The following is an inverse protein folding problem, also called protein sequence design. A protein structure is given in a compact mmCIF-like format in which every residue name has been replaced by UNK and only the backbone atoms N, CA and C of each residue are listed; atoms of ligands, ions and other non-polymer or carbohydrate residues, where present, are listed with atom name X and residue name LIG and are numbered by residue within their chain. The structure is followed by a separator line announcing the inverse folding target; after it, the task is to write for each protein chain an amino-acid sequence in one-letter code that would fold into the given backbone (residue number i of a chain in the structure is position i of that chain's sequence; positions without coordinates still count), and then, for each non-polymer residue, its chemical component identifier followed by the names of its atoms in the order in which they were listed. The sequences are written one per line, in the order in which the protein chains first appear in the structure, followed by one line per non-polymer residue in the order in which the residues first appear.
data_IF_122294425593
#
_entry.id   IF_122294425593
#
_cell.length_a   1.000
_cell.length_b   1.000
_cell.length_c   1.000
_cell.angle_alpha   90.00
_cell.angle_beta   90.00
_cell.angle_gamma   90.00
#
_symmetry.space_group_name_H-M   'P 1'
#
loop_
_entity.id
_entity.type
_entity.pdbx_description
1 polymer ?
#
# COMPACT_ATOMS: atom_id res chain seq x y z
N UNK A 1 -19.71 -20.47 -6.50
CA UNK A 1 -18.14 -20.75 -5.88
C UNK A 1 -18.86 -21.17 -4.75
N UNK A 2 -17.71 -22.14 -3.62
CA UNK A 2 -17.92 -22.29 -2.38
C UNK A 2 -16.44 -21.52 -1.67
N UNK A 3 -16.90 -20.83 -0.29
CA UNK A 3 -15.35 -21.06 0.58
C UNK A 3 -15.59 -22.02 1.97
N UNK A 4 -14.65 -22.41 1.70
CA UNK A 4 -14.44 -23.44 2.85
C UNK A 4 -13.03 -22.94 3.56
N UNK A 5 -12.87 -23.72 4.99
CA UNK A 5 -11.51 -23.94 5.86
C UNK A 5 -11.04 -25.38 5.52
N UNK A 6 -10.00 -25.24 5.29
CA UNK A 6 -8.56 -26.29 4.63
C UNK A 6 -7.84 -26.70 5.55
N UNK A 7 -7.29 -25.87 6.74
CA UNK A 7 -6.35 -26.08 7.80
C UNK A 7 -6.80 -25.16 8.59
N UNK A 8 -6.31 -26.17 9.98
CA UNK A 8 -6.82 -25.13 11.32
C UNK A 8 -4.68 -25.73 11.61
N UNK A 9 -4.32 -24.97 12.28
CA UNK A 9 -3.40 -24.57 13.60
C UNK A 9 -3.96 -24.32 14.52
N UNK A 10 -4.14 -24.44 15.85
CA UNK A 10 -4.67 -24.05 16.91
C UNK A 10 -4.98 -22.47 17.57
N UNK A 11 -4.53 -21.59 16.44
CA UNK A 11 -5.01 -20.43 16.71
C UNK A 11 -5.23 -19.82 15.10
N UNK A 12 -4.89 -20.60 14.16
CA UNK A 12 -4.78 -19.49 12.68
C UNK A 12 -5.80 -20.71 11.70
N UNK A 13 -6.94 -20.23 11.06
CA UNK A 13 -7.31 -21.08 10.33
C UNK A 13 -7.26 -20.80 9.08
N UNK A 14 -7.45 -21.20 7.97
CA UNK A 14 -7.03 -21.17 6.88
C UNK A 14 -8.59 -21.34 5.34
N UNK A 15 -9.02 -20.31 4.90
CA UNK A 15 -9.94 -20.50 4.24
C UNK A 15 -9.53 -20.20 2.63
N UNK A 16 -10.54 -20.56 1.61
CA UNK A 16 -9.94 -20.99 0.07
C UNK A 16 -11.19 -20.69 -0.34
N UNK A 17 -11.37 -20.41 -1.84
CA UNK A 17 -12.28 -20.27 -2.35
C UNK A 17 -11.98 -21.72 -3.55
N UNK A 18 -13.03 -22.12 -3.79
CA UNK A 18 -13.41 -23.49 -4.79
C UNK A 18 -14.27 -22.83 -5.73
N UNK A 19 -14.04 -23.37 -7.31
CA UNK A 19 -14.99 -22.93 -8.16
C UNK A 19 -15.88 -24.68 -8.09
N UNK A 20 -17.35 -23.95 -8.06
CA UNK A 20 -18.00 -25.94 -8.59
C UNK A 20 -18.06 -25.52 -9.89
N UNK A 21 -18.59 -26.50 -10.33
CA UNK A 21 -18.96 -27.09 -11.87
C UNK A 21 -19.31 -26.04 -12.83
N UNK A 22 -20.05 -25.67 -12.11
CA UNK A 22 -20.91 -24.45 -12.79
C UNK A 22 -19.83 -23.04 -13.10
N UNK A 23 -19.35 -22.85 -12.25
CA UNK A 23 -18.68 -21.69 -12.43
C UNK A 23 -17.19 -21.89 -13.10
N UNK A 24 -16.61 -23.07 -12.94
CA UNK A 24 -15.20 -23.42 -13.60
C UNK A 24 -15.47 -23.95 -15.49
N UNK A 25 -16.76 -24.18 -15.99
CA UNK A 25 -17.60 -23.89 -17.26
C UNK A 25 -17.50 -22.44 -17.52
N UNK A 26 -17.70 -20.94 -17.02
CA UNK A 26 -17.51 -20.06 -17.12
C UNK A 26 -16.00 -19.22 -17.10
N UNK A 27 -15.62 -19.89 -16.49
CA UNK A 27 -13.99 -19.33 -15.88
C UNK A 27 -13.33 -20.17 -17.05
N UNK A 28 -13.43 -21.06 -17.93
CA UNK A 28 -13.04 -21.73 -19.05
C UNK A 28 -13.48 -21.17 -20.09
N UNK A 29 -14.65 -20.54 -20.22
CA UNK A 29 -15.21 -19.76 -21.51
C UNK A 29 -14.69 -18.44 -21.31
N UNK A 30 -14.63 -17.80 -20.37
CA UNK A 30 -13.98 -16.60 -19.95
C UNK A 30 -12.49 -16.44 -20.36
N UNK A 31 -11.47 -17.45 -20.36
CA UNK A 31 -10.23 -17.41 -20.62
C UNK A 31 -10.51 -17.95 -22.16
N UNK A 32 -11.10 -18.73 -22.83
CA UNK A 32 -11.20 -18.48 -24.42
C UNK A 32 -11.59 -17.12 -24.63
N UNK A 33 -12.72 -16.19 -24.40
CA UNK A 33 -12.81 -15.23 -24.76
C UNK A 33 -11.84 -14.24 -24.48
N UNK A 34 -11.25 -13.98 -23.74
CA UNK A 34 -9.93 -13.32 -23.34
C UNK A 34 -8.48 -13.09 -23.85
N UNK A 35 -8.11 -14.82 -24.22
CA UNK A 35 -6.84 -15.08 -25.23
C UNK A 35 -8.01 -14.62 -26.62
N UNK A 36 -8.75 -14.80 -26.96
CA UNK A 36 -9.27 -13.99 -28.33
C UNK A 36 -9.82 -12.41 -28.39
N UNK A 37 -9.50 -11.58 -27.39
CA UNK A 37 -9.79 -10.32 -27.56
C UNK A 37 -11.13 -10.58 -27.60
N UNK A 38 -12.29 -10.81 -27.01
CA UNK A 38 -13.90 -11.19 -27.27
C UNK A 38 -14.37 -10.65 -26.21
N UNK A 39 -14.18 -9.18 -25.97
CA UNK A 39 -14.27 -8.66 -24.53
C UNK A 39 -16.42 -8.65 -24.68
N UNK A 40 -17.00 -8.17 -25.80
CA UNK A 40 -18.18 -8.44 -26.16
C UNK A 40 -19.11 -9.88 -25.52
N UNK A 41 -18.29 -10.95 -25.22
CA UNK A 41 -18.81 -11.82 -25.13
C UNK A 41 -18.28 -12.16 -23.34
N UNK A 42 -17.34 -11.56 -22.92
CA UNK A 42 -16.82 -11.42 -21.04
C UNK A 42 -18.11 -10.72 -20.74
N UNK A 43 -18.56 -9.28 -21.36
CA UNK A 43 -19.40 -8.63 -20.77
C UNK A 43 -20.71 -9.61 -20.88
N UNK A 44 -21.13 -10.25 -21.44
CA UNK A 44 -22.30 -11.21 -21.43
C UNK A 44 -22.26 -12.16 -20.37
N UNK A 45 -21.17 -12.62 -20.44
CA UNK A 45 -21.52 -13.55 -19.25
C UNK A 45 -21.58 -12.87 -18.01
N UNK A 46 -20.97 -11.09 -17.53
CA UNK A 46 -21.76 -11.22 -16.14
C UNK A 46 -23.31 -10.11 -16.46
N UNK A 47 -24.03 -9.80 -17.79
CA UNK A 47 -25.12 -9.04 -18.02
C UNK A 47 -26.03 -10.62 -18.08
N UNK A 48 -25.82 -11.67 -18.18
CA UNK A 48 -26.92 -12.61 -18.20
C UNK A 48 -27.14 -12.79 -16.85
N UNK A 49 -28.30 -12.56 -17.10
CA UNK A 49 -29.01 -12.86 -15.35
C UNK A 49 -28.78 -14.49 -14.73
N UNK A 50 -27.77 -15.24 -15.10
CA UNK A 50 -28.45 -16.90 -14.97
C UNK A 50 -26.85 -16.66 -13.90
N UNK A 51 -26.03 -16.19 -14.09
CA UNK A 51 -24.46 -16.23 -13.13
C UNK A 51 -23.74 -14.74 -12.96
N UNK A 52 -24.40 -13.70 -13.10
CA UNK A 52 -23.96 -12.00 -12.79
C UNK A 52 -22.44 -11.82 -12.32
N UNK A 53 -22.00 -12.99 -11.43
CA UNK A 53 -21.23 -12.54 -10.34
C UNK A 53 -19.37 -13.76 -10.91
N UNK A 54 -19.29 -13.35 -11.79
CA UNK A 54 -18.06 -14.42 -12.23
C UNK A 54 -16.63 -13.43 -12.34
N UNK A 55 -15.95 -13.40 -11.21
CA UNK A 55 -15.60 -11.86 -10.52
C UNK A 55 -14.03 -11.37 -11.53
N UNK A 56 -13.74 -12.58 -12.43
CA UNK A 56 -12.14 -12.38 -13.04
C UNK A 56 -13.17 -11.46 -14.32
N UNK A 57 -14.29 -12.04 -15.12
CA UNK A 57 -14.80 -10.93 -15.92
C UNK A 57 -15.14 -9.94 -15.00
N UNK A 58 -16.10 -9.43 -14.43
CA UNK A 58 -16.59 -8.52 -13.43
C UNK A 58 -14.46 -7.07 -13.27
N UNK A 59 -13.34 -8.17 -12.99
CA UNK A 59 -12.66 -7.71 -12.67
C UNK A 59 -11.87 -6.91 -13.84
N UNK A 60 -11.98 -7.58 -15.21
CA UNK A 60 -11.48 -7.27 -16.56
C UNK A 60 -12.29 -5.87 -17.38
N UNK A 61 -14.09 -6.46 -16.94
CA UNK A 61 -14.49 -5.17 -17.34
C UNK A 61 -14.32 -3.87 -16.86
N UNK A 62 -14.35 -3.75 -15.38
CA UNK A 62 -14.21 -2.72 -14.46
C UNK A 62 -12.82 -1.96 -15.22
N UNK A 63 -12.31 -2.44 -15.47
CA UNK A 63 -10.48 -2.12 -16.21
C UNK A 63 -10.84 -1.66 -17.19
N UNK A 64 -11.61 -2.05 -18.25
CA UNK A 64 -11.88 -1.62 -19.68
C UNK A 64 -12.69 -0.44 -19.22
N UNK A 65 -13.87 -0.62 -18.33
CA UNK A 65 -14.74 0.70 -18.59
C UNK A 65 -14.37 1.96 -18.03
N UNK A 66 -13.42 1.60 -17.05
CA UNK A 66 -12.44 2.55 -16.43
C UNK A 66 -11.32 3.48 -17.26
N UNK A 67 -10.71 2.68 -18.44
CA UNK A 67 -10.12 3.34 -19.15
C UNK A 67 -11.20 3.68 -20.25
N UNK A 68 -12.30 3.76 -20.46
CA UNK A 68 -13.46 4.13 -21.48
C UNK A 68 -13.48 5.22 -20.68
N UNK A 69 -13.43 5.83 -19.47
CA UNK A 69 -13.92 7.18 -18.52
C UNK A 69 -15.49 7.08 -17.80
N UNK A 70 -15.61 5.59 -18.03
CA UNK A 70 -16.81 5.55 -17.19
C UNK A 70 -16.93 4.78 -15.55
N UNK A 71 -15.97 5.87 -14.44
CA UNK A 71 -15.56 5.47 -13.40
C UNK A 71 -16.58 4.76 -12.74
N UNK A 72 -17.99 5.54 -12.49
CA UNK A 72 -19.21 5.12 -12.05
C UNK A 72 -20.04 3.43 -12.31
N UNK A 73 -19.77 3.06 -13.28
CA UNK A 73 -20.01 1.79 -14.17
C UNK A 73 -19.03 0.87 -13.55
N UNK A 74 -17.65 1.00 -13.83
CA UNK A 74 -16.61 0.23 -13.38
C UNK A 74 -16.40 -0.04 -11.93
N UNK A 75 -17.05 1.18 -11.19
CA UNK A 75 -16.89 1.08 -9.44
C UNK A 75 -18.41 0.05 -9.33
N UNK A 76 -19.44 -0.01 -9.99
CA UNK A 76 -20.27 -1.00 -9.79
C UNK A 76 -20.02 -2.29 -10.45
N UNK A 77 -19.08 -3.02 -10.75
CA UNK A 77 -18.69 -3.92 -11.66
C UNK A 77 -17.61 -4.27 -10.24
N UNK A 78 -16.81 -3.66 -9.76
CA UNK A 78 -15.95 -4.07 -8.59
C UNK A 78 -17.16 -4.32 -6.89
N UNK A 79 -18.11 -3.21 -6.53
CA UNK A 79 -18.50 -3.67 -5.59
C UNK A 79 -19.63 -5.10 -6.00
N UNK A 80 -20.19 -4.90 -6.96
CA UNK A 80 -20.78 -6.54 -7.30
C UNK A 80 -19.83 -7.38 -7.31
N UNK A 81 -18.24 -7.31 -7.73
CA UNK A 81 -17.73 -8.51 -7.05
C UNK A 81 -17.13 -8.90 -5.65
N UNK A 82 -17.28 -7.78 -4.77
CA UNK A 82 -17.10 -7.90 -3.39
C UNK A 82 -18.43 -8.31 -2.86
N UNK A 83 -19.48 -7.74 -3.18
CA UNK A 83 -20.71 -8.39 -3.17
C UNK A 83 -20.98 -10.03 -3.34
N UNK A 84 -20.53 -10.81 -4.82
CA UNK A 84 -20.62 -12.04 -4.86
C UNK A 84 -19.46 -12.92 -3.77
N UNK A 85 -18.64 -12.46 -2.95
CA UNK A 85 -17.26 -12.51 -2.29
C UNK A 85 -17.65 -12.95 -0.86
N UNK A 86 -18.95 -12.02 -0.76
CA UNK A 86 -19.28 -11.77 0.56
C UNK A 86 -20.60 -12.60 0.70
N UNK A 87 -21.90 -12.77 -0.20
CA UNK A 87 -22.35 -13.97 -0.01
C UNK A 87 -21.80 -15.23 -0.08
N UNK A 88 -20.52 -15.41 -0.48
CA UNK A 88 -20.11 -16.96 -0.44
C UNK A 88 -19.45 -17.29 0.82
N UNK A 89 -19.36 -16.14 1.62
CA UNK A 89 -18.13 -16.67 2.50
C UNK A 89 -18.89 -17.59 4.11
N UNK A 90 -18.15 -18.71 4.18
CA UNK A 90 -18.40 -19.42 4.92
C UNK A 90 -19.07 -18.71 6.66
N UNK A 91 -20.12 -19.55 7.26
CA UNK A 91 -20.66 -18.90 8.32
C UNK A 91 -19.70 -18.51 9.38
N UNK A 92 -18.33 -19.32 9.60
CA UNK A 92 -17.03 -19.18 10.82
C UNK A 92 -16.40 -17.73 10.19
N UNK A 93 -16.43 -17.46 9.13
CA UNK A 93 -15.43 -16.70 8.17
C UNK A 93 -15.95 -15.26 8.86
N UNK A 94 -14.94 -14.77 9.57
CA UNK A 94 -14.59 -13.15 10.14
C UNK A 94 -13.85 -12.44 9.36
N UNK A 95 -14.25 -11.67 8.45
CA UNK A 95 -13.29 -10.79 7.58
C UNK A 95 -12.17 -9.82 8.14
N UNK A 96 -12.62 -9.48 9.18
CA UNK A 96 -11.83 -8.58 9.95
C UNK A 96 -11.08 -9.19 11.18
N UNK A 97 -10.86 -10.33 11.37
CA UNK A 97 -10.34 -10.82 11.88
C UNK A 97 -9.25 -11.37 11.47
N UNK A 98 -7.92 -11.39 12.48
CA UNK A 98 -6.57 -11.60 11.64
C UNK A 98 -6.00 -13.03 11.81
N UNK A 99 -6.69 -13.84 12.68
CA UNK A 99 -6.46 -15.46 12.68
C UNK A 99 -6.99 -16.04 11.31
N UNK A 100 -7.89 -15.45 10.54
CA UNK A 100 -7.91 -16.05 9.31
C UNK A 100 -7.44 -15.38 7.87
N UNK A 101 -7.13 -16.67 7.45
CA UNK A 101 -6.15 -16.48 6.64
C UNK A 101 -6.61 -16.81 4.92
N UNK A 102 -6.23 -16.00 4.37
CA UNK A 102 -6.44 -16.30 2.96
C UNK A 102 -4.82 -16.47 1.95
N UNK A 103 -4.10 -17.64 1.66
CA UNK A 103 -3.04 -17.61 0.31
C UNK A 103 -3.31 -16.76 -0.76
N UNK A 104 -2.60 -15.92 -1.17
CA UNK A 104 -2.66 -15.48 -2.39
C UNK A 104 -1.93 -16.27 -3.48
N UNK A 105 -1.60 -17.33 -3.45
CA UNK A 105 -0.82 -17.97 -4.33
C UNK A 105 -1.80 -18.90 -4.71
N UNK A 106 -3.14 -19.20 -4.24
CA UNK A 106 -3.91 -19.79 -4.85
C UNK A 106 -4.94 -19.26 -5.78
N UNK A 107 -5.29 -19.58 -7.00
CA UNK A 107 -5.72 -18.73 -8.39
C UNK A 107 -6.74 -18.09 -7.70
N UNK A 108 -8.02 -19.09 -7.16
CA UNK A 108 -9.46 -18.98 -6.45
C UNK A 108 -9.22 -17.50 -5.21
N UNK A 109 -8.20 -17.55 -4.91
CA UNK A 109 -7.93 -16.14 -3.84
C UNK A 109 -7.73 -15.17 -4.50
N UNK A 110 -7.41 -15.37 -5.18
CA UNK A 110 -6.69 -13.83 -6.43
C UNK A 110 -7.71 -13.01 -6.32
N UNK A 111 -8.84 -13.07 -6.94
CA UNK A 111 -9.74 -12.42 -7.27
C UNK A 111 -10.41 -11.71 -6.11
N UNK A 112 -10.35 -11.89 -4.50
CA UNK A 112 -10.84 -11.46 -3.54
C UNK A 112 -9.74 -10.36 -3.28
N UNK A 113 -8.23 -10.54 -3.34
CA UNK A 113 -6.89 -9.92 -3.05
C UNK A 113 -7.29 -8.46 -3.93
N UNK A 114 -7.89 -8.79 -5.76
CA UNK A 114 -7.85 -8.03 -6.45
C UNK A 114 -8.58 -6.72 -6.16
N UNK A 115 -10.05 -7.54 -6.12
CA UNK A 115 -11.60 -6.47 -5.78
C UNK A 115 -11.75 -5.57 -4.78
N UNK A 116 -10.72 -5.78 -3.43
CA UNK A 116 -10.53 -5.03 -2.53
C UNK A 116 -9.38 -4.29 -2.64
N UNK A 117 -8.74 -4.67 -3.35
CA UNK A 117 -7.76 -3.34 -3.74
C UNK A 117 -7.89 -2.48 -4.55
N UNK A 118 -8.87 -2.79 -5.59
CA UNK A 118 -9.72 -1.72 -6.40
C UNK A 118 -10.39 -0.93 -5.43
N UNK A 119 -11.01 -2.01 -4.53
CA UNK A 119 -12.27 -1.03 -4.04
C UNK A 119 -11.43 -0.28 -2.84
N UNK A 120 -10.04 -0.06 -2.28
CA UNK A 120 -9.29 0.95 -1.75
C UNK A 120 -9.03 1.95 -2.25
N UNK A 121 -8.27 1.67 -3.85
CA UNK A 121 -7.57 2.63 -4.72
C UNK A 121 -8.87 3.86 -4.43
N UNK A 122 -9.96 2.92 -5.42
CA UNK A 122 -11.58 3.81 -5.28
C UNK A 122 -11.77 5.04 -4.04
N UNK A 123 -11.56 4.27 -2.94
CA UNK A 123 -11.98 4.94 -1.54
C UNK A 123 -10.73 6.09 -1.38
N UNK A 124 -9.26 5.95 -1.78
CA UNK A 124 -8.38 6.89 -1.64
C UNK A 124 -8.65 8.10 -2.51
N UNK A 125 -8.91 7.49 -3.98
CA UNK A 125 -9.21 8.30 -4.56
C UNK A 125 -10.63 9.77 -4.07
N UNK A 126 -11.80 8.69 -3.34
CA UNK A 126 -12.96 9.83 -3.07
C UNK A 126 -12.52 10.19 -1.66
N UNK A 127 -11.05 10.41 -1.23
CA UNK A 127 -10.65 10.59 0.12
C UNK A 127 -11.01 10.27 1.56
N UNK A 128 -11.59 8.74 1.33
CA UNK A 128 -12.46 8.06 2.62
C UNK A 128 -11.69 7.28 3.40
N UNK A 129 -10.41 8.17 3.79
CA UNK A 129 -9.24 7.52 4.29
C UNK A 129 -9.20 6.62 5.40
N UNK A 130 -10.25 6.81 6.49
CA UNK A 130 -10.68 5.75 7.12
C UNK A 130 -10.90 4.08 7.01
N UNK A 131 -11.93 4.31 6.23
CA UNK A 131 -12.55 3.12 5.58
C UNK A 131 -10.92 2.63 4.28
N UNK A 132 -10.60 3.59 3.41
CA UNK A 132 -9.31 2.74 3.01
C UNK A 132 -8.17 1.93 4.03
N UNK A 133 -8.03 2.85 5.08
CA UNK A 133 -6.95 2.01 6.06
C UNK A 133 -7.63 0.81 6.58
N UNK A 134 -8.80 0.71 6.89
CA UNK A 134 -9.31 -0.53 7.43
C UNK A 134 -9.55 -1.90 6.06
N UNK A 135 -9.60 -1.25 4.98
CA UNK A 135 -9.63 -1.90 3.71
C UNK A 135 -8.24 -2.33 3.55
N UNK A 136 -6.88 -1.61 3.78
CA UNK A 136 -5.68 -1.93 3.69
C UNK A 136 -5.09 -2.93 4.70
N UNK A 137 -5.93 -3.00 5.96
CA UNK A 137 -5.96 -3.77 7.45
C UNK A 137 -6.30 -5.14 6.88
N UNK A 138 -7.25 -5.46 6.52
CA UNK A 138 -7.87 -6.53 5.81
C UNK A 138 -6.97 -7.07 4.36
N UNK A 139 -6.75 -6.41 4.06
CA UNK A 139 -6.21 -7.29 2.75
C UNK A 139 -4.61 -7.92 3.26
N UNK A 140 -3.66 -7.18 4.22
CA UNK A 140 -2.05 -7.24 5.11
C UNK A 140 -2.75 -8.50 5.47
N UNK A 141 -4.08 -8.54 6.34
CA UNK A 141 -4.41 -9.63 7.85
C UNK A 141 -4.21 -10.87 6.80
N UNK A 142 -4.81 -10.89 5.33
CA UNK A 142 -5.24 -12.19 5.25
C UNK A 142 -3.87 -12.78 4.24
N UNK A 143 -3.20 -11.92 3.99
CA UNK A 143 -1.54 -12.77 3.50
C UNK A 143 -0.56 -12.41 3.86
N UNK A 144 -0.69 -11.84 5.42
CA UNK A 144 0.59 -10.80 5.67
C UNK A 144 1.94 -10.97 5.31
N UNK A 145 2.58 -12.94 5.23
CA UNK A 145 3.79 -12.87 4.50
C UNK A 145 3.85 -12.64 3.31
N UNK A 146 3.23 -12.93 2.26
CA UNK A 146 3.12 -12.77 0.71
C UNK A 146 3.45 -11.21 0.68
N UNK A 147 2.55 -10.43 1.40
CA UNK A 147 1.68 -8.88 1.31
C UNK A 147 1.74 -8.83 -0.28
N UNK A 148 1.20 -10.13 -0.72
CA UNK A 148 1.11 -9.68 -2.85
C UNK A 148 0.37 -8.32 -3.50
N UNK A 149 0.20 -7.19 -2.79
CA UNK A 149 -0.50 -6.42 -3.18
C UNK A 149 0.61 -5.23 -2.49
N UNK A 150 1.51 -5.30 -1.95
CA UNK A 150 2.54 -3.98 -1.59
C UNK A 150 1.85 -2.71 -0.65
N UNK A 151 1.12 -3.55 0.25
CA UNK A 151 0.04 -2.83 1.24
C UNK A 151 1.32 -1.95 2.47
N UNK A 152 2.47 -2.99 2.32
CA UNK A 152 3.38 -2.48 3.41
C UNK A 152 3.70 -0.86 2.45
N UNK A 153 4.01 -0.45 1.03
CA UNK A 153 4.37 0.41 0.74
C UNK A 153 3.16 1.58 0.55
N UNK A 154 2.43 1.38 1.46
CA UNK A 154 1.29 2.07 1.54
C UNK A 154 0.38 2.67 2.81
N UNK A 155 0.58 1.13 3.93
CA UNK A 155 -0.39 1.50 4.61
C UNK A 155 -0.02 2.81 5.78
N UNK A 156 1.74 3.31 5.63
CA UNK A 156 1.96 4.22 6.46
C UNK A 156 1.62 5.69 5.90
N UNK A 157 1.24 5.43 4.71
CA UNK A 157 0.69 7.51 4.39
C UNK A 157 -1.06 7.37 4.58
N UNK A 158 -1.61 6.34 4.79
CA UNK A 158 -2.82 5.91 4.75
C UNK A 158 -3.05 6.28 6.37
N UNK A 159 -2.30 5.91 7.32
CA UNK A 159 -2.45 5.87 8.59
C UNK A 159 -2.24 7.15 8.69
N UNK A 160 -1.20 7.99 8.62
CA UNK A 160 -1.02 9.42 8.57
C UNK A 160 -2.06 10.28 8.41
N UNK A 161 -2.12 10.09 6.92
CA UNK A 161 -3.69 11.07 6.14
C UNK A 161 -5.48 10.26 6.98
N UNK A 162 -5.55 9.46 7.46
CA UNK A 162 -6.27 9.32 8.43
C UNK A 162 -6.63 9.66 9.55
N UNK A 163 -5.48 10.49 9.91
CA UNK A 163 -4.95 10.57 11.31
C UNK A 163 -4.94 9.61 12.41
N UNK A 164 -4.55 8.85 11.89
CA UNK A 164 -3.99 7.77 12.92
C UNK A 164 -2.69 7.42 13.05
N UNK A 165 -2.09 8.07 13.93
CA UNK A 165 -0.59 7.82 14.00
C UNK A 165 -0.07 6.69 15.43
N UNK A 166 -0.85 6.79 16.13
CA UNK A 166 -0.80 5.79 17.12
C UNK A 166 -0.33 4.29 16.46
N UNK A 167 -1.57 3.71 15.44
CA UNK A 167 -1.69 2.81 15.23
C UNK A 167 -0.68 2.23 13.99
N UNK A 168 0.05 3.81 13.34
CA UNK A 168 1.44 2.96 12.70
C UNK A 168 2.82 3.00 13.72
N UNK A 169 2.82 3.62 15.13
CA UNK A 169 3.51 3.38 15.83
C UNK A 169 3.54 1.88 16.29
N UNK A 170 2.18 0.97 16.86
CA UNK A 170 1.90 0.10 17.25
C UNK A 170 2.12 -1.05 16.17
N UNK A 171 1.70 -0.76 14.64
CA UNK A 171 2.37 -1.34 13.48
C UNK A 171 3.28 -1.49 13.03
N UNK A 172 4.32 -0.08 13.45
CA UNK A 172 5.98 -0.59 12.98
C UNK A 172 6.41 -1.36 14.36
N UNK A 173 6.27 -1.03 15.27
CA UNK A 173 6.86 -1.74 16.70
C UNK A 173 6.38 -3.50 16.53
N UNK A 174 5.03 -3.57 16.02
CA UNK A 174 4.97 -5.42 15.61
C UNK A 174 5.75 -5.85 14.74
N UNK A 175 5.58 -4.97 13.84
CA UNK A 175 5.94 -5.80 12.47
C UNK A 175 7.71 -5.39 12.12
N UNK A 176 8.12 -4.58 13.08
CA UNK A 176 9.83 -3.96 13.00
C UNK A 176 10.30 -4.96 12.17
N UNK A 177 10.83 -5.92 13.18
CA UNK A 177 11.89 -7.53 13.31
C UNK A 177 11.68 -8.00 12.02
N UNK A 178 10.46 -8.60 11.90
CA UNK A 178 9.64 -9.86 10.66
C UNK A 178 8.80 -9.02 9.38
N UNK A 179 9.15 -7.73 9.15
CA UNK A 179 9.07 -7.51 7.73
C UNK A 179 10.17 -6.24 7.72
N UNK A 180 11.08 -6.28 8.04
CA UNK A 180 11.97 -5.28 7.87
C UNK A 180 11.65 -3.80 7.97
N UNK A 181 11.34 -3.72 8.49
CA UNK A 181 10.31 -1.84 8.52
C UNK A 181 11.63 -1.02 8.34
N UNK A 182 12.90 -1.44 9.09
CA UNK A 182 13.90 -0.61 9.52
C UNK A 182 14.73 -0.52 7.42
N UNK A 183 14.18 -1.31 6.79
CA UNK A 183 14.95 -1.03 5.46
C UNK A 183 13.74 -0.29 3.96
N UNK A 184 12.15 0.15 5.03
CA UNK A 184 11.49 0.37 4.40
C UNK A 184 11.70 2.27 4.32
N UNK A 185 12.32 3.42 3.46
CA UNK A 185 12.09 4.26 3.27
C UNK A 185 10.91 5.25 3.96
N UNK A 186 9.75 4.93 3.50
CA UNK A 186 8.42 5.29 3.95
C UNK A 186 7.88 5.19 5.35
N UNK A 187 8.62 4.17 5.89
CA UNK A 187 7.90 3.48 7.09
C UNK A 187 9.30 4.99 8.17
N UNK A 188 10.47 4.51 8.13
CA UNK A 188 11.58 5.72 8.56
C UNK A 188 10.92 6.65 8.54
N UNK A 189 10.63 7.59 7.54
CA UNK A 189 10.02 9.09 7.13
C UNK A 189 8.89 9.05 8.02
N UNK A 190 7.73 8.43 7.48
CA UNK A 190 6.50 8.64 8.41
C UNK A 190 6.16 8.11 9.93
N UNK A 191 7.49 7.51 11.07
CA UNK A 191 7.22 7.58 12.22
C UNK A 191 7.60 8.97 12.47
N UNK A 192 8.99 9.23 12.04
CA UNK A 192 9.17 10.56 12.65
C UNK A 192 7.46 11.42 12.76
N UNK A 193 7.27 11.70 11.70
CA UNK A 193 6.54 12.27 11.47
C UNK A 193 5.12 12.30 12.44
N UNK A 194 4.91 10.52 12.15
CA UNK A 194 3.76 10.50 13.22
C UNK A 194 4.04 10.35 14.65
N UNK A 195 5.25 10.82 15.31
CA UNK A 195 5.56 11.13 16.54
C UNK A 195 5.75 12.49 16.53
N UNK A 196 5.59 13.68 15.64
CA UNK A 196 5.28 14.65 15.44
C UNK A 196 4.26 15.25 15.64
N UNK A 197 3.38 14.82 14.75
CA UNK A 197 1.52 14.62 15.45
C UNK A 197 1.14 14.67 16.15
N UNK A 198 1.79 13.77 17.36
CA UNK A 198 1.74 13.72 18.33
C UNK A 198 2.01 14.37 19.36
N UNK A 199 2.86 15.16 19.23
CA UNK A 199 3.85 16.26 19.70
C UNK A 199 5.00 15.89 20.79
N UNK A 200 5.46 14.50 19.92
CA UNK A 200 6.61 13.52 20.43
C UNK A 200 7.66 14.46 19.97
N UNK A 201 8.14 15.62 20.27
CA UNK A 201 9.24 16.11 19.44
C UNK A 201 10.52 15.54 19.53
N UNK A 202 11.23 15.59 20.49
CA UNK A 202 12.15 14.93 20.72
C UNK A 202 12.65 13.36 20.19
N UNK A 203 11.58 13.01 20.29
CA UNK A 203 11.70 11.41 19.90
C UNK A 203 11.39 11.26 18.04
N UNK A 204 10.48 12.49 17.40
CA UNK A 204 10.46 12.91 15.98
C UNK A 204 11.96 12.98 15.70
N UNK A 205 12.36 14.25 16.13
CA UNK A 205 14.01 15.25 15.69
C UNK A 205 14.88 13.49 15.59
N UNK A 206 14.56 13.10 16.50
CA UNK A 206 15.75 11.53 16.65
C UNK A 206 15.38 10.55 15.81
N UNK A 207 14.07 10.24 15.32
CA UNK A 207 13.71 9.43 14.34
C UNK A 207 13.87 9.73 12.55
N UNK A 208 13.88 11.22 12.70
CA UNK A 208 13.92 11.75 11.39
C UNK A 208 15.84 11.69 11.49
N UNK A 209 16.42 11.68 12.58
CA UNK A 209 17.96 11.98 12.16
C UNK A 209 18.20 10.27 11.71
N UNK A 210 17.09 9.53 12.36
CA UNK A 210 17.83 7.86 11.70
C UNK A 210 17.58 7.69 10.54
N UNK A 211 16.25 8.33 10.01
CA UNK A 211 15.95 8.00 8.60
C UNK A 211 16.65 9.26 8.03
N UNK A 212 17.48 9.97 7.90
CA UNK A 212 18.62 10.59 6.90
C UNK A 212 19.88 9.77 6.98
N UNK A 213 20.68 9.53 8.43
CA UNK A 213 21.08 8.75 8.14
C UNK A 213 21.15 7.03 7.11
N UNK A 214 19.92 6.37 7.36
CA UNK A 214 19.47 5.49 6.77
C UNK A 214 19.34 5.86 4.71
N UNK A 215 18.48 6.91 4.74
CA UNK A 215 18.27 7.09 3.60
C UNK A 215 18.75 8.45 2.94
N UNK A 216 19.39 9.51 3.43
CA UNK A 216 19.77 10.77 3.33
C UNK A 216 18.97 11.75 1.94
N UNK A 217 19.22 11.04 0.80
CA UNK A 217 18.72 11.00 -0.55
C UNK A 217 17.49 11.83 -0.57
N UNK A 218 16.83 11.35 0.40
CA UNK A 218 15.05 11.14 0.14
C UNK A 218 14.74 12.62 0.33
N UNK A 219 15.55 13.55 1.47
CA UNK A 219 15.16 15.18 1.29
C UNK A 219 15.08 15.85 0.30
N UNK A 220 15.71 15.61 -0.62
CA UNK A 220 16.10 16.37 -2.00
C UNK A 220 15.09 15.37 -2.88
N UNK A 221 14.21 14.70 -2.97
CA UNK A 221 13.43 14.01 -3.10
C UNK A 221 12.02 14.09 -3.64
N UNK A 222 11.98 14.52 -1.64
CA UNK A 222 10.83 15.48 -1.15
C UNK A 222 10.79 16.70 -1.79
N UNK A 223 11.61 17.47 -1.50
CA UNK A 223 11.60 18.88 -2.14
C UNK A 223 11.53 18.98 -3.69
N UNK A 224 12.46 18.48 -4.52
CA UNK A 224 12.13 18.27 -6.25
C UNK A 224 11.06 17.88 -5.98
N UNK A 225 10.11 16.45 -5.81
CA UNK A 225 8.95 15.97 -6.25
C UNK A 225 7.95 17.67 -6.08
N UNK A 226 8.14 18.65 -4.73
CA UNK A 226 7.43 19.35 -4.76
C UNK A 226 7.52 20.85 -5.26
N UNK A 227 8.41 20.69 -6.14
CA UNK A 227 9.45 21.91 -6.73
C UNK A 227 9.33 22.96 -5.78
N UNK A 228 10.21 22.74 -4.69
CA UNK A 228 10.36 23.26 -3.43
C UNK A 228 12.30 23.46 -3.60
N UNK A 229 12.95 25.14 -4.05
CA UNK A 229 14.09 25.09 -3.74
C UNK A 229 14.69 24.28 -2.53
N UNK A 230 16.06 23.64 -2.49
CA UNK A 230 16.74 23.50 -1.36
C UNK A 230 17.61 24.54 -0.75
N UNK A 231 17.55 24.60 0.37
CA UNK A 231 18.56 25.60 1.34
C UNK A 231 19.66 25.03 0.47
N UNK A 232 20.60 26.01 0.20
CA UNK A 232 22.41 26.03 0.04
C UNK A 232 23.21 24.89 0.59
N UNK A 233 22.51 24.71 2.13
CA UNK A 233 23.04 23.91 2.82
C UNK A 233 23.04 22.48 2.51
N UNK A 234 21.84 22.49 2.03
CA UNK A 234 21.27 20.85 1.35
C UNK A 234 22.35 20.29 0.72
N UNK A 235 22.20 21.72 -0.54
CA UNK A 235 22.31 21.85 -2.37
C UNK A 235 23.95 21.16 -2.27
N UNK A 236 24.76 22.14 -0.86
CA UNK A 236 26.37 21.49 -0.95
C UNK A 236 26.50 20.34 -0.30
N UNK A 237 25.67 19.58 0.45
CA UNK A 237 26.18 18.30 1.32
C UNK A 237 26.15 17.09 0.16
N UNK A 238 26.80 16.54 0.06
CA UNK A 238 27.36 15.03 -0.88
C UNK A 238 26.00 14.28 -0.65
N UNK A 239 25.14 14.05 0.46
CA UNK A 239 24.48 12.94 0.36
C UNK A 239 22.92 13.55 0.26
N UNK A 240 22.86 14.81 0.68
CA UNK A 240 21.62 15.45 0.27
C UNK A 240 20.95 15.94 -0.34
N UNK A 241 22.40 16.25 -1.88
CA UNK A 241 21.22 17.10 -2.84
C UNK A 241 20.86 16.06 -4.01
N UNK A 242 20.27 17.09 -5.03
CA UNK A 242 19.40 16.30 -6.17
C UNK A 242 20.21 15.32 -6.51
N UNK A 243 21.60 15.43 -6.92
CA UNK A 243 22.49 14.59 -7.17
C UNK A 243 22.97 13.49 -6.52
N UNK A 244 22.24 12.81 -5.31
CA UNK A 244 22.83 11.87 -4.61
C UNK A 244 21.69 10.99 -4.71
N UNK A 245 20.62 11.05 -5.66
CA UNK A 245 19.42 10.24 -6.04
C UNK A 245 20.45 9.50 -7.35
N UNK A 246 21.06 9.85 -8.24
CA UNK A 246 22.00 8.99 -9.28
C UNK A 246 23.05 7.97 -8.70
N UNK A 247 23.31 8.14 -7.56
CA UNK A 247 24.29 7.06 -6.88
C UNK A 247 23.82 5.63 -6.49
N UNK A 248 21.98 6.05 -6.42
CA UNK A 248 21.21 4.88 -5.61
C UNK A 248 20.65 3.87 -6.53
N UNK A 249 20.34 2.70 -6.14
CA UNK A 249 19.72 1.24 -6.92
C UNK A 249 18.79 1.71 -7.44
N UNK A 250 18.29 1.83 -8.44
CA UNK A 250 16.74 1.79 -9.18
C UNK A 250 15.66 1.37 -8.60
N UNK A 251 15.90 0.03 -7.59
CA UNK A 251 15.01 -0.52 -6.66
C UNK A 251 14.59 0.54 -5.61
N UNK A 252 15.58 0.93 -4.83
CA UNK A 252 15.43 1.70 -3.87
C UNK A 252 14.47 3.06 -4.44
N UNK A 253 15.21 3.43 -5.46
CA UNK A 253 14.41 4.96 -6.21
C UNK A 253 13.25 4.80 -6.78
N UNK A 254 12.48 3.16 -7.13
CA UNK A 254 11.07 3.18 -7.35
C UNK A 254 10.45 2.77 -6.02
N UNK A 255 11.35 2.25 -4.89
CA UNK A 255 10.58 2.39 -3.39
C UNK A 255 10.17 4.15 -2.52
N UNK A 256 11.36 5.12 -3.24
CA UNK A 256 11.28 6.41 -2.72
C UNK A 256 10.00 7.43 -3.73
N UNK A 257 9.74 6.75 -5.02
CA UNK A 257 8.90 7.21 -5.93
C UNK A 257 7.60 6.71 -5.34
N UNK A 258 7.59 5.80 -5.05
CA UNK A 258 5.84 4.71 -4.36
C UNK A 258 5.57 5.61 -3.01
N UNK A 259 6.43 5.52 -2.39
CA UNK A 259 6.11 6.93 -1.01
C UNK A 259 5.67 7.84 -1.24
N UNK A 260 6.67 8.69 -2.29
CA UNK A 260 6.43 10.18 -2.47
C UNK A 260 5.16 10.35 -3.13
N UNK A 261 4.58 9.55 -3.93
CA UNK A 261 3.30 9.62 -4.76
C UNK A 261 2.02 8.97 -3.72
N UNK A 262 2.21 8.08 -2.64
CA UNK A 262 1.28 8.01 -1.57
C UNK A 262 1.17 8.80 -0.55
N UNK A 263 2.47 9.77 -0.11
CA UNK A 263 2.77 10.83 1.06
C UNK A 263 2.63 12.00 0.63
N UNK A 264 2.51 12.73 -1.30
CA UNK A 264 2.38 14.06 -1.19
C UNK A 264 1.93 14.89 -0.96
N UNK A 265 0.07 15.03 -0.49
CA UNK A 265 -0.05 15.60 0.20
C UNK A 265 -0.03 15.81 1.69
N UNK A 266 0.69 14.64 2.53
CA UNK A 266 1.57 15.26 3.29
C UNK A 266 1.94 16.12 3.80
N UNK A 267 3.37 15.93 2.70
CA UNK A 267 4.33 17.19 2.49
C UNK A 267 3.91 17.87 1.83
N UNK A 268 2.78 18.19 1.30
CA UNK A 268 2.52 19.40 0.92
C UNK A 268 2.18 20.47 1.92
N UNK A 269 1.61 19.88 3.15
CA UNK A 269 1.33 20.81 4.04
C UNK A 269 2.19 21.81 4.77
N UNK A 270 2.10 22.93 4.78
CA UNK A 270 2.67 24.16 4.82
C UNK A 270 3.09 24.07 6.61
N UNK A 271 2.47 22.88 7.34
CA UNK A 271 3.18 23.16 8.72
C UNK A 271 3.79 22.05 9.18
N UNK A 272 3.66 20.97 8.32
CA UNK A 272 4.25 19.72 7.89
C UNK A 272 5.78 20.21 7.20
N UNK A 273 5.53 21.25 6.42
CA UNK A 273 6.73 21.61 5.67
C UNK A 273 7.95 22.86 6.67
N UNK A 274 7.52 23.68 7.40
CA UNK A 274 8.03 24.47 8.53
C UNK A 274 8.81 23.56 9.43
N UNK A 275 8.06 22.52 9.77
CA UNK A 275 8.32 21.45 10.70
C UNK A 275 9.87 20.43 9.76
N UNK A 276 9.57 20.37 8.75
CA UNK A 276 10.93 19.49 8.26
C UNK A 276 12.35 20.46 7.81
N UNK A 277 11.82 21.93 7.90
CA UNK A 277 12.97 22.64 7.46
C UNK A 277 13.54 23.26 8.70
N UNK A 278 13.07 23.29 9.98
CA UNK A 278 13.47 23.36 10.96
C UNK A 278 13.96 22.53 11.66
N UNK A 279 13.94 21.25 11.50
CA UNK A 279 14.07 19.81 11.68
C UNK A 279 15.30 19.34 10.86
N UNK A 280 15.50 19.61 10.16
CA UNK A 280 16.71 19.28 9.09
C UNK A 280 17.64 20.24 9.69
N UNK A 281 17.15 21.38 10.19
CA UNK A 281 18.26 22.67 10.44
C UNK A 281 18.66 22.08 11.63
N UNK A 282 18.38 21.75 12.89
CA UNK A 282 18.74 20.89 13.56
C UNK A 282 19.38 19.73 13.88
N UNK A 283 19.32 18.97 13.09
CA UNK A 283 20.15 17.62 12.50
C UNK A 283 21.08 17.83 11.58
N UNK A 284 21.58 18.29 10.85
CA UNK A 284 22.26 18.70 9.46
C UNK A 284 23.90 19.02 9.99
N UNK A 285 23.70 19.83 11.76
CA UNK A 285 25.47 19.72 12.30
C UNK A 285 25.70 18.26 12.76
N UNK A 286 24.88 17.38 13.38
CA UNK A 286 24.51 16.40 13.88
C UNK A 286 25.60 15.02 12.83
N UNK A 287 24.54 15.22 11.92
CA UNK A 287 25.01 14.38 10.47
C UNK A 287 26.39 14.82 10.15
N UNK A 288 26.78 15.91 9.97
CA UNK A 288 28.60 15.95 9.88
C UNK A 288 29.57 16.01 10.53
N UNK A 289 29.20 16.04 11.70
CA UNK A 289 29.72 15.71 12.77
C UNK A 289 29.79 14.30 13.34
N UNK A 290 29.26 14.28 14.30
CA UNK A 290 28.62 12.90 15.03
C UNK A 290 28.31 11.43 14.42
N UNK A 291 27.69 11.84 13.08
CA UNK A 291 26.89 10.36 12.60
C UNK A 291 27.65 10.52 11.62
N UNK A 292 28.86 11.38 10.91
CA UNK A 292 29.37 11.38 9.67
C UNK A 292 30.25 9.99 9.49
N UNK A 293 30.47 9.15 10.08
CA UNK A 293 31.11 7.35 10.40
C UNK A 293 29.95 6.69 9.53
N UNK A 294 28.47 7.15 9.70
CA UNK A 294 27.48 6.16 9.57
C UNK A 294 27.05 6.73 8.32
N UNK A 295 26.85 8.11 8.34
CA UNK A 295 26.73 8.35 6.81
C UNK A 295 27.90 8.27 5.74
N UNK A 296 28.81 8.01 6.24
CA UNK A 296 29.96 7.61 5.01
C UNK A 296 29.95 5.90 4.91
N UNK A 297 28.92 5.02 6.02
CA UNK A 297 28.61 3.84 5.20
C UNK A 297 27.55 3.84 4.44
N UNK A 298 26.81 4.47 4.41
CA UNK A 298 25.83 4.58 3.26
C UNK A 298 26.27 4.79 2.46
N UNK A 299 27.88 5.71 1.42
CA UNK A 299 28.22 6.05 0.32
C UNK A 299 29.33 4.69 0.01
N UNK A 300 29.23 3.93 0.01
CA UNK A 300 29.95 1.93 0.01
C UNK A 300 28.89 1.03 -0.49
#
# INVERSE_FOLDING_TARGET
MIFDSFGNSNLIKWFRFWHNETYQRQQQFFYLCYRERRYSDILNIILNKQNPYHLDSLLLMADLIQNEGNNERANDFIERGIFALETAFHPHFNLCSSNYRLDYSWKENRPFFLLFYRYLLKNIEKNNLKTSLEIAKVLFSKDFEGDPLGILLLIDSLALRANCPNFLLDFYEYFFKSKRLDMLPNFRFSISLALHLLGMEDEAVRNFEEALVAFPFILSQILDFLQIRADPLIESNYYLNTLASYREPEGLLLLVRIYLHHSNKIWSDPVILNWLEITTHKVLPRLQSVRKREIDQWAK
#
